data_IF_451298804124
#
_entry.id   IF_451298804124
#
_cell.length_a   1.000
_cell.length_b   1.000
_cell.length_c   1.000
_cell.angle_alpha   90.00
_cell.angle_beta   90.00
_cell.angle_gamma   90.00
#
_symmetry.space_group_name_H-M   'P 1'
#
loop_
_entity.id
_entity.type
_entity.pdbx_description
1 polymer ?
#
# COMPACT_ATOMS: atom_id res chain seq x y z
N UNK A 1 12.21 3.47 9.78
CA UNK A 1 12.02 2.17 10.61
C UNK A 1 10.83 1.54 9.64
N UNK A 2 11.04 0.47 9.69
CA UNK A 2 10.35 -0.86 8.38
C UNK A 2 8.64 -0.84 9.32
N UNK A 3 7.80 -0.24 8.38
CA UNK A 3 6.32 -0.43 8.37
C UNK A 3 5.86 -1.92 9.43
N UNK A 4 6.63 -3.36 9.39
CA UNK A 4 6.26 -3.67 10.10
C UNK A 4 6.87 -3.99 11.51
N UNK A 5 7.80 -2.73 12.18
CA UNK A 5 8.00 -2.98 13.34
C UNK A 5 7.44 -1.37 14.04
N UNK A 6 6.36 -1.22 13.68
CA UNK A 6 5.57 0.23 14.08
C UNK A 6 4.49 -0.77 14.72
N UNK A 7 4.23 0.06 15.79
CA UNK A 7 3.20 -0.33 16.72
C UNK A 7 1.76 -0.68 15.76
N UNK A 8 1.00 -1.55 15.51
CA UNK A 8 0.11 -1.99 14.55
C UNK A 8 -0.87 -1.67 14.77
N UNK A 9 -1.44 -0.86 16.28
CA UNK A 9 -2.81 0.03 16.26
C UNK A 9 -2.47 1.23 15.82
N UNK A 10 -1.44 2.08 15.82
CA UNK A 10 -1.29 3.14 14.94
C UNK A 10 -0.73 3.08 13.57
N UNK A 11 -0.37 2.22 13.35
CA UNK A 11 -0.23 1.58 11.94
C UNK A 11 -1.87 1.29 11.00
N UNK A 12 -3.19 0.79 12.09
CA UNK A 12 -3.98 0.72 11.74
C UNK A 12 -5.16 1.93 11.72
N UNK A 13 -4.51 2.52 12.65
CA UNK A 13 -5.18 4.36 12.61
C UNK A 13 -4.68 5.28 11.68
N UNK A 14 -2.97 5.11 10.94
CA UNK A 14 -3.02 5.79 9.81
C UNK A 14 -3.31 5.54 8.89
N UNK A 15 -4.04 3.97 8.58
CA UNK A 15 -4.03 3.61 7.37
C UNK A 15 -6.09 3.63 7.32
N UNK A 16 -6.31 4.04 8.15
CA UNK A 16 -8.10 3.53 8.82
C UNK A 16 -8.94 4.64 7.56
N UNK A 17 -8.82 6.19 7.37
CA UNK A 17 -9.26 6.58 6.17
C UNK A 17 -8.54 6.02 5.12
N UNK A 18 -7.61 5.23 4.42
CA UNK A 18 -7.42 5.14 3.30
C UNK A 18 -8.63 3.98 2.12
N UNK A 19 -9.11 2.96 3.25
CA UNK A 19 -10.19 2.11 2.23
C UNK A 19 -11.47 3.63 2.11
N UNK A 20 -11.76 3.86 3.20
CA UNK A 20 -13.29 4.61 2.91
C UNK A 20 -12.58 5.93 1.56
N UNK A 21 -11.64 6.13 1.49
CA UNK A 21 -11.03 6.96 0.50
C UNK A 21 -11.16 5.75 -1.07
N UNK A 22 -10.77 5.14 -0.81
CA UNK A 22 -10.53 4.40 -2.10
C UNK A 22 -12.43 3.77 -2.30
N UNK A 23 -12.74 3.36 -1.50
CA UNK A 23 -14.51 3.18 -2.09
C UNK A 23 -15.22 4.11 -2.17
N UNK A 24 -15.10 5.42 -1.98
CA UNK A 24 -15.19 6.87 -1.96
C UNK A 24 -14.93 7.02 -3.47
N UNK A 25 -13.86 6.47 -4.35
CA UNK A 25 -13.49 6.69 -5.49
C UNK A 25 -12.84 5.57 -6.35
N UNK A 26 -14.04 4.49 -6.82
CA UNK A 26 -13.09 3.42 -7.04
C UNK A 26 -12.83 3.74 -8.33
N UNK A 27 -11.67 2.79 -9.39
CA UNK A 27 -10.67 3.02 -9.87
C UNK A 27 -9.75 4.28 -10.21
N UNK A 28 -9.61 4.75 -8.98
CA UNK A 28 -8.42 6.01 -8.44
C UNK A 28 -8.02 5.24 -7.36
N UNK A 29 -6.83 6.03 -7.53
CA UNK A 29 -5.91 5.12 -5.79
C UNK A 29 -5.84 6.44 -5.49
N UNK A 30 -6.12 6.41 -4.04
CA UNK A 30 -5.68 7.11 -2.40
C UNK A 30 -4.44 6.69 -2.27
N UNK A 31 -3.80 7.75 -1.95
CA UNK A 31 -2.37 8.12 -1.64
C UNK A 31 -2.62 8.53 0.06
N UNK A 32 -1.45 7.97 0.79
CA UNK A 32 -0.93 8.27 2.16
C UNK A 32 0.42 8.38 2.58
N UNK A 33 1.19 9.08 3.26
CA UNK A 33 2.57 9.21 3.36
C UNK A 33 2.39 8.91 5.16
N UNK A 34 3.04 7.70 4.99
CA UNK A 34 3.23 7.28 6.84
C UNK A 34 4.62 7.34 7.19
N UNK A 35 4.91 8.23 7.94
CA UNK A 35 6.44 8.86 8.47
C UNK A 35 6.44 7.88 9.77
N UNK A 36 7.37 6.84 8.76
CA UNK A 36 8.51 5.62 9.58
C UNK A 36 9.94 6.54 10.16
N UNK A 37 10.25 6.99 9.75
CA UNK A 37 11.24 8.46 10.58
C UNK A 37 11.10 9.80 9.91
N UNK A 38 11.69 10.50 10.68
CA UNK A 38 11.83 11.86 10.63
C UNK A 38 12.64 12.25 9.16
N UNK A 39 13.19 11.25 8.37
CA UNK A 39 14.06 11.38 7.21
C UNK A 39 13.21 10.82 5.80
N UNK A 40 12.36 9.90 6.31
CA UNK A 40 11.71 8.97 5.68
C UNK A 40 10.25 8.48 6.02
N UNK A 41 9.67 8.28 4.84
CA UNK A 41 7.90 8.65 4.70
C UNK A 41 7.83 7.01 3.22
N UNK A 42 7.18 5.93 4.19
CA UNK A 42 6.79 4.95 3.37
C UNK A 42 4.97 5.58 2.48
N UNK A 43 5.22 5.51 1.36
CA UNK A 43 3.98 5.90 0.78
C UNK A 43 2.70 4.66 0.59
N UNK A 44 2.01 5.06 0.64
CA UNK A 44 1.01 3.57 0.80
C UNK A 44 -0.31 4.50 0.16
N UNK A 45 -0.73 3.26 -1.18
CA UNK A 45 -1.89 3.82 -2.05
C UNK A 45 -2.64 2.65 -1.92
N UNK A 46 -4.08 2.33 -1.79
CA UNK A 46 -4.99 1.66 -2.08
C UNK A 46 -6.40 1.99 -3.23
N UNK A 47 -6.21 1.31 -4.05
CA UNK A 47 -7.34 1.45 -5.23
C UNK A 47 -8.53 0.13 -5.34
N UNK A 48 -9.70 0.79 -5.35
CA UNK A 48 -10.61 -0.60 -5.33
C UNK A 48 -10.98 -0.55 -6.63
N UNK A 49 -10.69 -1.54 -7.69
CA UNK A 49 -11.48 -1.60 -8.83
C UNK A 49 -12.49 -2.82 -9.15
N UNK A 50 -12.89 -3.64 -10.24
CA UNK A 50 -14.11 -3.92 -10.17
C UNK A 50 -13.83 -5.62 -9.54
N UNK A 51 -12.26 -5.85 -9.28
CA UNK A 51 -11.93 -7.17 -9.21
C UNK A 51 -11.68 -7.56 -7.27
N UNK A 52 -11.17 -6.21 -6.60
CA UNK A 52 -10.59 -6.32 -5.32
C UNK A 52 -9.92 -4.88 -5.43
N UNK A 53 -9.07 -5.05 -3.99
CA UNK A 53 -7.80 -4.21 -3.98
C UNK A 53 -6.33 -4.34 -4.51
N UNK A 54 -5.96 -3.17 -5.15
CA UNK A 54 -4.71 -3.02 -5.33
C UNK A 54 -3.98 -2.08 -4.37
N UNK A 55 -3.27 -2.97 -3.68
CA UNK A 55 -2.40 -1.77 -2.55
C UNK A 55 -1.01 -1.79 -2.75
N UNK A 56 -0.41 -0.48 -3.00
CA UNK A 56 0.77 -0.09 -3.44
C UNK A 56 1.78 0.68 -1.84
N UNK A 57 2.73 -0.15 -1.53
CA UNK A 57 3.97 0.27 -1.08
C UNK A 57 5.63 1.00 -2.00
N UNK A 58 5.57 2.05 -1.28
CA UNK A 58 6.79 2.59 -1.75
C UNK A 58 7.85 3.40 -0.63
N UNK A 59 9.19 2.96 -0.90
CA UNK A 59 10.50 3.64 0.19
C UNK A 59 10.64 4.68 -0.63
N UNK A 60 10.62 5.79 -0.61
CA UNK A 60 11.36 6.77 -1.53
C UNK A 60 12.99 6.70 -1.38
N UNK A 61 13.22 6.22 -0.18
CA UNK A 61 15.21 6.61 0.24
C UNK A 61 15.93 4.94 0.45
N UNK A 62 14.57 3.92 0.25
CA UNK A 62 15.24 2.39 0.14
C UNK A 62 14.20 1.44 -0.28
N UNK A 63 15.04 0.24 0.29
CA UNK A 63 14.31 -1.04 -0.41
C UNK A 63 13.09 -1.74 0.13
N UNK A 64 12.14 -1.63 -0.87
CA UNK A 64 10.60 -2.36 -0.67
C UNK A 64 10.98 -3.82 0.12
N UNK A 65 10.10 -3.96 1.57
CA UNK A 65 10.59 -5.50 2.13
C UNK A 65 8.66 -5.82 1.86
N UNK A 66 8.70 -7.20 1.29
CA UNK A 66 7.56 -7.96 1.45
C UNK A 66 6.88 -8.30 2.75
N UNK A 67 7.38 -7.99 3.90
CA UNK A 67 7.03 -8.01 5.33
C UNK A 67 6.21 -6.37 5.47
N UNK A 68 6.52 -5.91 5.01
CA UNK A 68 6.00 -4.53 5.57
C UNK A 68 4.87 -4.50 4.28
N UNK A 69 4.66 -5.25 3.64
CA UNK A 69 3.38 -5.17 2.40
C UNK A 69 2.32 -6.26 3.32
N UNK A 70 2.66 -7.18 3.91
CA UNK A 70 2.08 -8.33 4.76
C UNK A 70 1.08 -7.09 6.12
N UNK A 71 2.38 -6.72 6.89
CA UNK A 71 1.67 -5.68 7.68
C UNK A 71 0.89 -4.50 7.83
N UNK A 72 0.81 -4.21 6.29
CA UNK A 72 -0.10 -2.94 5.82
C UNK A 72 -1.49 -4.07 5.14
N UNK A 73 -1.55 -4.98 4.67
CA UNK A 73 -2.47 -6.02 4.38
C UNK A 73 -3.33 -6.28 6.29
N UNK A 74 -2.36 -6.39 6.80
CA UNK A 74 -3.29 -6.77 7.93
C UNK A 74 -4.14 -5.51 8.48
N UNK A 75 -3.11 -4.08 8.75
CA UNK A 75 -3.71 -2.66 9.14
C UNK A 75 -4.84 -2.44 8.09
N UNK A 76 -5.36 -2.78 7.18
CA UNK A 76 -6.13 -2.37 6.37
C UNK A 76 -7.39 -3.46 6.12
N UNK A 77 -6.64 -4.18 7.33
CA UNK A 77 -8.16 -5.48 7.43
C UNK A 77 -8.52 -6.12 6.09
N UNK A 78 -7.41 -6.22 4.85
CA UNK A 78 -7.76 -6.68 3.73
C UNK A 78 -7.52 -8.24 4.42
N UNK A 79 -7.70 -9.70 3.03
CA UNK A 79 -7.50 -10.65 3.15
C UNK A 79 -5.61 -10.90 3.00
N UNK A 80 -5.14 -12.40 2.95
CA UNK A 80 -4.12 -12.71 2.18
C UNK A 80 -4.19 -12.36 0.60
N UNK A 81 -3.01 -11.38 0.48
CA UNK A 81 -2.63 -11.04 -1.19
C UNK A 81 -2.75 -11.96 -2.12
N UNK A 82 -3.03 -12.53 -3.27
CA UNK A 82 -3.50 -13.17 -3.91
C UNK A 82 -1.97 -13.23 -4.88
N UNK A 83 -1.85 -12.14 -5.00
CA UNK A 83 -0.14 -11.99 -5.36
C UNK A 83 0.25 -10.38 -5.34
N UNK A 84 1.93 -10.80 -4.97
CA UNK A 84 2.79 -9.48 -4.78
C UNK A 84 4.13 -9.28 -5.78
N UNK A 85 3.50 -8.33 -6.11
CA UNK A 85 4.95 -8.23 -7.51
C UNK A 85 5.73 -6.74 -7.31
N UNK A 86 6.91 -6.61 -7.81
CA UNK A 86 7.22 -5.49 -7.93
C UNK A 86 6.85 -4.54 -9.31
N UNK A 87 6.49 -3.49 -9.20
CA UNK A 87 6.02 -3.12 -10.25
C UNK A 87 6.64 -1.52 -10.62
N UNK A 88 7.06 -0.80 -11.55
CA UNK A 88 7.58 -0.14 -12.01
C UNK A 88 6.75 0.83 -12.18
N UNK A 89 6.24 2.51 -11.70
CA UNK A 89 5.76 3.28 -12.52
C UNK A 89 5.95 3.69 -13.68
N UNK A 90 5.01 4.29 -14.85
CA UNK A 90 4.82 4.85 -15.52
C UNK A 90 5.59 6.30 -16.02
N UNK A 91 6.43 6.77 -15.00
CA UNK A 91 7.04 7.86 -15.35
C UNK A 91 8.48 7.50 -15.90
N UNK A 92 8.57 7.35 -16.96
CA UNK A 92 10.75 7.64 -16.76
C UNK A 92 10.97 9.50 -16.11
N UNK A 93 11.59 9.35 -15.23
CA UNK A 93 12.12 10.49 -14.57
C UNK A 93 13.59 10.76 -14.70
N UNK A 94 14.38 11.75 -14.80
CA UNK A 94 16.11 12.05 -15.06
C UNK A 94 16.57 11.04 -13.74
N UNK A 95 15.75 10.49 -13.10
CA UNK A 95 16.76 9.51 -12.05
C UNK A 95 15.98 8.17 -12.02
N UNK A 96 15.21 7.62 -12.85
CA UNK A 96 14.95 6.69 -13.52
C UNK A 96 13.14 6.12 -12.65
N UNK A 97 12.53 5.08 -13.05
CA UNK A 97 11.34 5.00 -12.77
C UNK A 97 10.70 4.54 -11.09
N UNK A 98 9.90 5.30 -10.97
CA UNK A 98 9.66 5.04 -9.39
C UNK A 98 9.17 3.13 -8.95
N UNK A 99 9.65 2.71 -7.86
CA UNK A 99 9.38 1.60 -7.83
C UNK A 99 8.33 0.75 -6.40
N UNK A 100 8.39 0.26 -6.68
CA UNK A 100 6.70 -0.02 -6.25
C UNK A 100 6.47 -1.56 -5.79
N UNK A 101 6.19 -1.93 -4.15
CA UNK A 101 5.76 -2.96 -4.53
C UNK A 101 4.25 -3.26 -3.87
N UNK A 102 3.64 -3.96 -4.65
CA UNK A 102 2.10 -3.81 -5.26
C UNK A 102 1.39 -5.52 -4.96
N UNK A 103 0.28 -5.33 -3.88
CA UNK A 103 -0.28 -6.28 -3.52
C UNK A 103 -1.51 -6.81 -4.50
N UNK A 104 -2.18 -7.54 -4.78
CA UNK A 104 -3.38 -7.86 -5.37
C UNK A 104 -4.24 -8.38 -4.66
N UNK A 105 -5.56 -7.87 -3.94
CA UNK A 105 -6.40 -8.91 -3.09
C UNK A 105 -7.33 -9.02 -3.57
N UNK A 106 -8.39 -10.41 -4.20
CA UNK A 106 -9.34 -10.27 -4.62
C UNK A 106 -10.41 -10.18 -3.60
N UNK A 107 -11.73 -9.07 -3.98
CA UNK A 107 -12.65 -8.93 -3.08
C UNK A 107 -13.09 -10.53 -3.52
N UNK A 108 -13.48 -11.44 -2.29
CA UNK A 108 -14.10 -12.94 -2.19
C UNK A 108 -16.09 -12.16 -2.74
N UNK A 109 -16.55 -12.35 -4.28
CA UNK A 109 -17.13 -11.92 -4.08
C UNK A 109 -18.61 -12.49 -3.34
N UNK A 110 -19.33 -12.49 -2.17
CA UNK A 110 -20.46 -12.53 -1.51
C UNK A 110 -20.95 -13.51 -2.49
N UNK A 111 -20.68 -14.80 -2.23
CA UNK A 111 -21.64 -15.91 -3.07
C UNK A 111 -23.12 -15.73 -2.78
#
# INVERSE_FOLDING_TARGET
MRLDRLNPEWLKLAVAGLTENAQAQPGKTAWIAIPTSPADKVQVGLKLNEIGYIVYLRRPGGKEDPREMQALLNALNLGPATKIVEAKGRMPRKWGARRYLVAVVLEKKAA
#
